data_IF_885988819719
#
_entry.id   IF_885988819719
#
_cell.length_a   1.000
_cell.length_b   1.000
_cell.length_c   1.000
_cell.angle_alpha   90.00
_cell.angle_beta   90.00
_cell.angle_gamma   90.00
#
_symmetry.space_group_name_H-M   'P 1'
#
loop_
_entity.id
_entity.type
_entity.pdbx_description
1 polymer ?
#
# COMPACT_ATOMS: atom_id res chain seq x y z
N UNK A 1 5.27 -26.91 -3.58
CA UNK A 1 5.07 -25.58 -2.62
C UNK A 1 5.71 -24.64 -3.48
N UNK A 2 4.71 -23.57 -3.81
CA UNK A 2 5.62 -22.09 -4.13
C UNK A 2 6.81 -21.39 -2.94
N UNK A 3 7.92 -21.00 -3.19
CA UNK A 3 8.95 -20.77 -2.15
C UNK A 3 8.96 -19.14 -2.01
N UNK A 4 8.56 -18.50 -0.92
CA UNK A 4 8.50 -17.17 -1.44
C UNK A 4 10.26 -16.83 -1.29
N UNK A 5 10.40 -15.78 -2.36
CA UNK A 5 12.19 -15.16 -2.66
C UNK A 5 11.44 -13.77 -2.14
N UNK A 6 12.55 -13.25 -1.20
CA UNK A 6 12.97 -12.01 -1.00
C UNK A 6 13.44 -10.95 -1.86
N UNK A 7 13.33 -9.54 -1.88
CA UNK A 7 12.10 -9.28 -1.33
C UNK A 7 11.20 -9.37 -1.93
N UNK A 8 9.83 -9.57 -1.74
CA UNK A 8 8.21 -9.99 -2.60
C UNK A 8 7.92 -8.24 -3.52
N UNK A 9 8.36 -7.75 -2.74
CA UNK A 9 7.83 -6.24 -3.30
C UNK A 9 9.77 -5.62 -3.46
N UNK A 10 10.05 -5.81 -4.37
CA UNK A 10 11.53 -4.83 -5.18
C UNK A 10 11.45 -2.97 -5.30
N UNK A 11 12.19 -2.92 -4.67
CA UNK A 11 12.54 -1.37 -5.18
C UNK A 11 11.67 -0.46 -4.43
N UNK A 12 11.36 0.98 -4.12
CA UNK A 12 10.67 1.75 -3.43
C UNK A 12 9.37 1.39 -2.67
N UNK A 13 9.33 0.44 -2.07
CA UNK A 13 8.24 -0.40 -1.43
C UNK A 13 8.09 -0.43 0.40
N UNK A 14 8.61 0.81 1.22
CA UNK A 14 8.94 0.91 2.67
C UNK A 14 7.52 0.82 3.42
N UNK A 15 7.98 0.55 4.58
CA UNK A 15 6.54 0.70 5.56
C UNK A 15 5.24 -0.37 5.63
N UNK A 16 5.83 -1.73 4.58
CA UNK A 16 4.61 -2.58 4.17
C UNK A 16 3.30 -3.01 5.41
N UNK A 17 2.14 -2.32 5.51
CA UNK A 17 1.37 -2.57 6.40
C UNK A 17 0.18 -3.66 5.34
N UNK A 18 -0.04 -4.88 6.10
CA UNK A 18 -0.49 -6.62 5.83
C UNK A 18 -1.77 -6.24 6.31
N UNK A 19 -2.82 -6.99 5.60
CA UNK A 19 -3.98 -7.17 5.88
C UNK A 19 -4.62 -8.57 5.31
N UNK A 20 -6.12 -8.48 5.76
CA UNK A 20 -6.07 -10.04 4.67
C UNK A 20 -7.75 -9.71 4.45
N UNK A 21 -8.52 -10.16 3.65
CA UNK A 21 -9.90 -10.38 3.57
C UNK A 21 -10.09 -11.62 2.85
N UNK A 22 -11.09 -12.49 3.88
CA UNK A 22 -11.48 -13.42 2.98
C UNK A 22 -9.82 -14.79 2.70
N UNK A 23 -9.50 -14.76 1.58
CA UNK A 23 -8.61 -15.36 1.13
C UNK A 23 -7.94 -14.73 0.48
N UNK A 24 -8.07 -13.07 0.00
CA UNK A 24 -7.17 -12.01 -0.75
C UNK A 24 -6.38 -11.09 0.79
N UNK A 25 -4.64 -11.28 0.23
CA UNK A 25 -4.22 -10.71 1.21
C UNK A 25 -3.54 -8.90 0.67
N UNK A 26 -3.80 -8.38 0.68
CA UNK A 26 -3.08 -7.04 0.56
C UNK A 26 -1.91 -6.21 1.53
N UNK A 27 -1.02 -5.03 0.52
CA UNK A 27 -0.21 -4.52 1.13
C UNK A 27 -0.41 -3.71 0.86
N UNK A 28 -0.34 -2.07 1.75
CA UNK A 28 -0.23 -0.98 1.97
C UNK A 28 1.58 -0.59 1.94
N UNK A 29 2.19 0.23 1.17
CA UNK A 29 3.36 0.62 1.35
C UNK A 29 3.10 2.44 1.30
N UNK A 30 4.27 3.25 1.98
CA UNK A 30 4.39 4.53 1.97
C UNK A 30 4.73 5.00 0.53
N UNK A 31 4.68 6.50 0.61
CA UNK A 31 4.85 6.76 -0.84
C UNK A 31 5.38 8.21 -0.90
N UNK A 32 5.45 9.11 0.02
CA UNK A 32 6.17 10.35 0.85
C UNK A 32 5.40 10.82 -0.21
N UNK A 33 6.11 11.87 -1.10
CA UNK A 33 5.22 12.87 -2.14
C UNK A 33 5.06 12.95 -3.34
N UNK A 34 5.12 11.34 -3.41
CA UNK A 34 4.74 10.41 -5.21
C UNK A 34 3.48 10.46 -4.60
N UNK A 35 2.39 11.11 -6.13
CA UNK A 35 1.29 11.20 -6.12
C UNK A 35 0.57 9.94 -7.15
N UNK A 36 -0.18 9.22 -7.10
CA UNK A 36 -1.62 8.90 -6.12
C UNK A 36 -0.48 8.36 -4.93
N UNK A 37 -0.87 8.53 -3.70
CA UNK A 37 -0.97 8.69 -2.86
C UNK A 37 -0.81 6.68 -2.23
N UNK A 38 -0.09 6.47 -1.39
CA UNK A 38 -0.29 4.87 -0.74
C UNK A 38 -0.81 4.00 -1.84
N UNK A 39 0.75 2.98 -2.42
CA UNK A 39 0.33 1.86 -3.17
C UNK A 39 -0.07 0.39 -2.33
N UNK A 40 -1.02 0.09 -2.86
CA UNK A 40 -1.72 -1.39 -2.92
C UNK A 40 -1.00 -1.92 -3.48
N UNK A 41 -0.61 -3.36 -3.25
CA UNK A 41 -0.85 -4.69 -3.75
C UNK A 41 -1.69 -5.77 -3.52
N UNK A 42 -2.09 -6.74 -4.32
CA UNK A 42 -2.76 -8.12 -4.11
C UNK A 42 -1.76 -9.03 -4.20
N UNK A 43 -2.65 -9.87 -3.28
CA UNK A 43 -1.97 -11.60 -3.25
C UNK A 43 -3.22 -12.74 -3.14
N UNK A 44 -2.83 -13.55 -3.22
CA UNK A 44 -3.63 -14.60 -2.69
C UNK A 44 -2.66 -16.11 -2.39
N UNK A 45 -1.09 -15.74 -2.71
CA UNK A 45 -0.51 -16.65 -2.12
C UNK A 45 1.03 -16.08 -1.52
N UNK A 46 0.78 -14.70 -0.91
CA UNK A 46 2.22 -14.17 -0.78
C UNK A 46 3.19 -14.15 -1.17
N UNK A 47 3.45 -14.85 -2.25
CA UNK A 47 4.20 -15.11 -3.29
C UNK A 47 4.32 -13.88 -4.16
N UNK A 48 3.58 -13.70 -5.01
CA UNK A 48 3.32 -13.30 -6.19
C UNK A 48 2.13 -11.66 -5.79
N UNK A 49 2.96 -10.53 -5.85
CA UNK A 49 1.94 -9.50 -5.42
C UNK A 49 1.66 -8.83 -6.57
N UNK A 50 0.60 -8.43 -6.83
CA UNK A 50 -0.17 -7.27 -8.33
C UNK A 50 -0.07 -6.08 -7.91
N UNK A 51 0.33 -4.95 -8.22
CA UNK A 51 0.12 -3.14 -7.95
C UNK A 51 -1.34 -3.25 -8.00
N UNK A 52 -1.71 -2.64 -7.52
CA UNK A 52 -4.15 -2.40 -7.69
C UNK A 52 -4.11 -0.86 -7.44
N UNK A 53 -5.30 -0.36 -7.97
CA UNK A 53 -5.15 1.18 -8.05
C UNK A 53 -4.95 1.55 -6.07
N UNK A 54 -4.10 2.43 -6.70
CA UNK A 54 -3.77 3.77 -5.18
C UNK A 54 -5.01 4.22 -4.52
N UNK A 55 -5.42 4.49 -3.64
CA UNK A 55 -6.76 4.91 -2.82
C UNK A 55 -6.46 6.50 -2.76
N UNK A 56 -5.21 7.24 -2.78
CA UNK A 56 -5.22 8.65 -2.60
C UNK A 56 -5.25 9.25 -3.93
N UNK A 57 -6.43 9.05 -5.28
CA UNK A 57 -6.38 9.81 -6.34
C UNK A 57 -6.74 11.27 -6.77
N UNK A 58 -6.96 11.86 -5.37
CA UNK A 58 -7.54 13.04 -5.25
C UNK A 58 -7.06 14.24 -4.52
N UNK A 59 -6.91 15.07 -5.01
CA UNK A 59 -6.63 16.21 -4.36
C UNK A 59 -7.20 16.54 -2.56
N UNK A 60 -8.32 15.90 -2.53
CA UNK A 60 -9.76 15.95 -1.48
C UNK A 60 -9.01 15.04 -0.33
N UNK A 61 -8.19 14.56 -0.93
CA UNK A 61 -8.18 12.94 0.11
C UNK A 61 -6.38 13.27 0.25
N UNK A 62 -5.82 13.86 -0.52
CA UNK A 62 -4.16 14.31 -0.24
C UNK A 62 -4.07 15.53 -1.36
N UNK A 63 -3.52 16.39 -0.69
CA UNK A 63 -3.04 17.72 -0.86
C UNK A 63 -1.48 17.82 -0.97
N UNK A 64 -0.24 17.77 -1.65
CA UNK A 64 1.22 17.96 -0.86
C UNK A 64 1.72 18.65 -1.52
N UNK A 65 0.79 20.14 -2.36
CA UNK A 65 1.78 21.37 -3.09
C UNK A 65 2.45 21.57 -2.00
N UNK A 66 3.86 21.86 -2.05
CA UNK A 66 4.66 22.68 -1.10
C UNK A 66 5.41 21.91 -0.14
N UNK A 67 4.81 20.44 -0.05
CA UNK A 67 6.02 19.11 0.75
C UNK A 67 7.15 19.25 0.23
N UNK A 68 8.11 18.89 1.14
CA UNK A 68 9.78 18.74 1.01
C UNK A 68 9.63 17.30 0.92
N UNK A 69 11.14 17.29 0.10
CA UNK A 69 11.50 15.69 -0.35
C UNK A 69 11.46 14.80 0.54
N UNK A 70 10.72 13.55 0.64
CA UNK A 70 10.58 12.72 1.55
C UNK A 70 9.48 12.84 2.32
N UNK A 71 8.49 13.96 2.41
CA UNK A 71 7.36 14.24 3.22
C UNK A 71 6.18 13.59 2.29
N UNK A 72 5.23 13.87 2.83
CA UNK A 72 3.74 13.18 2.88
C UNK A 72 3.39 12.56 3.08
N UNK A 73 3.12 11.09 2.54
CA UNK A 73 2.69 9.80 3.20
C UNK A 73 3.68 9.47 3.26
N UNK A 74 3.68 8.93 5.02
CA UNK A 74 4.53 8.60 5.44
C UNK A 74 4.00 7.01 5.77
N UNK A 75 4.45 6.12 6.90
CA UNK A 75 3.83 4.76 7.18
C UNK A 75 2.50 4.99 7.04
N UNK A 76 1.74 3.80 5.81
CA UNK A 76 0.29 3.77 6.19
C UNK A 76 -0.02 2.53 7.62
N UNK A 77 -1.28 2.58 7.65
CA UNK A 77 -1.87 1.29 8.07
C UNK A 77 -3.27 1.16 7.55
N UNK A 78 -3.29 -0.74 6.70
CA UNK A 78 -4.01 -0.58 6.68
C UNK A 78 -4.93 -1.94 7.11
N UNK A 79 -6.36 -1.86 7.54
CA UNK A 79 -6.59 -2.94 7.90
C UNK A 79 -8.32 -2.65 7.21
N UNK A 80 -8.82 -4.62 7.80
CA UNK A 80 -10.00 -4.51 7.00
C UNK A 80 -11.21 -5.11 8.06
N UNK A 81 -12.22 -4.81 8.27
CA UNK A 81 -13.31 -5.02 9.30
C UNK A 81 -14.32 -4.72 8.60
N UNK A 82 -15.62 -6.18 8.92
CA UNK A 82 -16.86 -6.30 8.38
C UNK A 82 -17.37 -5.74 6.90
N UNK A 83 -16.76 -5.97 5.78
CA UNK A 83 -17.09 -5.75 4.68
C UNK A 83 -15.61 -4.53 4.51
N UNK A 84 -15.22 -3.33 5.59
CA UNK A 84 -14.79 -2.48 5.13
C UNK A 84 -13.07 -2.13 5.39
N UNK A 85 -12.62 -1.55 4.11
CA UNK A 85 -11.37 -1.37 4.24
C UNK A 85 -11.04 0.22 4.98
N UNK A 86 -10.00 -0.03 6.07
CA UNK A 86 -9.76 1.18 6.46
C UNK A 86 -8.22 1.50 6.28
N UNK A 87 -7.67 2.70 5.86
CA UNK A 87 -6.46 3.25 5.76
C UNK A 87 -6.34 4.56 6.28
N UNK A 88 -5.06 4.55 7.02
CA UNK A 88 -4.57 5.37 8.22
C UNK A 88 -3.62 6.18 7.91
#
# INVERSE_FOLDING_TARGET
>A
MNMITNPVLRGFHPDPSICRAGEDYYIATSTFEWFPGVRIHHSRDLVHWKPIQSPLTRTSQLHMEGNIDSGGVWAPCLSYDNGVFYLI
#
